data_IF_571259529968
#
_entry.id   IF_571259529968
#
_cell.length_a   1.000
_cell.length_b   1.000
_cell.length_c   1.000
_cell.angle_alpha   90.00
_cell.angle_beta   90.00
_cell.angle_gamma   90.00
#
_symmetry.space_group_name_H-M   'P 1'
#
loop_
_entity.id
_entity.type
_entity.pdbx_description
1 polymer ?
#
# COMPACT_ATOMS: atom_id res chain seq x y z
N UNK A 1 -20.65 -38.26 -25.59
CA UNK A 1 -20.51 -36.41 -24.89
C UNK A 1 -19.50 -37.07 -23.83
N UNK A 2 -18.59 -36.31 -23.92
CA UNK A 2 -17.06 -36.20 -23.05
C UNK A 2 -17.34 -35.26 -22.42
N UNK A 3 -16.86 -35.32 -21.38
CA UNK A 3 -16.88 -34.62 -20.16
C UNK A 3 -15.61 -34.68 -19.83
N UNK A 4 -15.12 -32.95 -20.10
CA UNK A 4 -13.69 -32.12 -19.73
C UNK A 4 -13.26 -32.45 -18.87
N UNK A 5 -12.86 -33.09 -18.40
CA UNK A 5 -12.04 -33.05 -16.71
C UNK A 5 -11.25 -31.92 -16.37
N UNK A 6 -11.51 -30.95 -16.22
CA UNK A 6 -10.86 -29.73 -15.62
C UNK A 6 -10.24 -29.69 -14.28
N UNK A 7 -8.38 -29.65 -14.61
CA UNK A 7 -7.33 -29.89 -14.05
C UNK A 7 -7.59 -28.49 -12.84
N UNK A 8 -7.37 -29.30 -11.64
CA UNK A 8 -7.15 -28.23 -9.88
C UNK A 8 -6.04 -26.95 -10.52
N UNK A 9 -6.71 -26.07 -11.27
CA UNK A 9 -5.45 -24.43 -11.22
C UNK A 9 -5.22 -24.72 -9.49
N UNK A 10 -3.62 -24.70 -9.91
CA UNK A 10 -2.73 -24.63 -8.79
C UNK A 10 -3.04 -23.38 -7.96
N UNK A 11 -4.07 -23.38 -6.57
CA UNK A 11 -4.16 -22.05 -5.50
C UNK A 11 -2.43 -21.95 -5.33
N UNK A 12 -2.26 -20.06 -6.11
CA UNK A 12 -0.80 -19.95 -5.46
C UNK A 12 -1.41 -19.04 -4.05
N UNK A 13 -0.44 -19.01 -3.68
CA UNK A 13 -0.46 -19.04 -1.83
C UNK A 13 -0.85 -17.65 -1.86
N UNK A 14 -2.11 -17.46 -1.36
CA UNK A 14 -2.62 -15.06 -1.71
C UNK A 14 -1.57 -14.57 -0.90
N UNK A 15 -1.04 -13.78 -1.84
CA UNK A 15 -0.03 -12.82 -1.64
C UNK A 15 -0.55 -12.13 -0.45
N UNK A 16 0.19 -11.82 0.29
CA UNK A 16 -0.38 -10.93 1.80
C UNK A 16 -0.82 -9.52 1.09
N UNK A 17 -1.96 -9.12 1.94
CA UNK A 17 -2.64 -7.60 1.68
C UNK A 17 -1.24 -6.39 2.07
N UNK A 18 -1.50 -5.21 1.78
CA UNK A 18 -0.51 -4.41 1.94
C UNK A 18 0.03 -4.27 3.42
N UNK A 19 -0.84 -4.35 4.19
CA UNK A 19 -1.28 -4.59 5.58
C UNK A 19 -0.04 -5.71 6.36
N UNK A 20 -0.01 -6.89 5.57
CA UNK A 20 0.56 -8.20 5.76
C UNK A 20 2.15 -7.73 5.27
N UNK A 21 2.31 -6.79 4.39
CA UNK A 21 3.59 -6.90 3.94
C UNK A 21 4.10 -6.19 4.86
N UNK A 22 3.31 -4.96 5.04
CA UNK A 22 3.83 -3.97 6.38
C UNK A 22 4.85 -4.22 7.35
N UNK A 23 3.89 -5.42 7.56
CA UNK A 23 3.66 -6.14 9.05
C UNK A 23 5.26 -6.98 8.96
N UNK A 24 5.25 -7.93 7.74
CA UNK A 24 6.31 -8.94 7.12
C UNK A 24 7.70 -8.29 6.93
N UNK A 25 7.58 -6.86 6.23
CA UNK A 25 9.03 -6.33 6.25
C UNK A 25 9.26 -5.18 7.20
N UNK A 26 9.00 -4.34 7.73
CA UNK A 26 8.96 -3.34 8.47
C UNK A 26 8.65 -3.87 10.12
N UNK A 27 8.12 -4.85 10.31
CA UNK A 27 7.52 -4.51 11.55
C UNK A 27 6.35 -4.00 11.47
N UNK A 28 5.60 -3.78 10.86
CA UNK A 28 4.75 -2.34 11.05
C UNK A 28 3.31 -2.88 11.25
N UNK A 29 2.36 -2.98 12.21
CA UNK A 29 0.64 -3.03 12.11
C UNK A 29 0.11 -1.66 12.24
N UNK A 30 0.19 -1.58 10.96
CA UNK A 30 -0.90 0.25 10.35
C UNK A 30 -2.26 -0.13 10.91
N UNK A 31 -2.71 -1.51 11.46
CA UNK A 31 -4.31 -1.82 12.22
C UNK A 31 -4.31 -1.84 13.86
N UNK A 32 -2.84 -1.46 14.32
CA UNK A 32 -2.72 -1.35 15.77
C UNK A 32 -2.98 0.12 15.62
N UNK A 33 -2.92 0.52 17.33
CA UNK A 33 -3.47 1.92 17.77
C UNK A 33 -1.79 2.56 18.78
N UNK A 34 -0.92 2.72 18.27
CA UNK A 34 0.30 2.90 18.97
C UNK A 34 -0.38 3.86 20.30
N UNK A 35 -1.40 4.29 20.26
CA UNK A 35 -1.80 5.67 21.34
C UNK A 35 -2.61 4.74 22.28
N UNK A 36 -3.52 3.55 22.09
CA UNK A 36 -4.31 3.20 22.90
C UNK A 36 -4.38 1.39 23.14
N UNK A 37 -3.38 0.94 21.96
CA UNK A 37 -3.68 -0.53 21.70
C UNK A 37 -4.54 -1.14 21.50
N UNK A 38 -5.53 -0.32 21.05
CA UNK A 38 -7.07 -0.69 20.24
C UNK A 38 -6.29 -0.73 19.08
N UNK A 39 -7.51 -1.62 18.22
CA UNK A 39 -7.15 -1.88 16.70
C UNK A 39 -8.30 -1.19 15.59
N UNK A 40 -7.56 -0.55 14.76
CA UNK A 40 -7.84 -0.06 13.73
C UNK A 40 -8.61 -0.90 12.34
N UNK A 41 -9.62 -0.15 11.97
CA UNK A 41 -9.99 -0.49 10.77
C UNK A 41 -10.12 0.48 8.95
N UNK A 42 -9.79 0.02 8.27
CA UNK A 42 -10.06 0.55 6.58
C UNK A 42 -11.31 0.98 6.82
N UNK A 43 -11.56 2.10 6.22
CA UNK A 43 -12.83 2.96 6.45
C UNK A 43 -13.17 3.06 4.56
N UNK A 44 -12.13 3.80 3.69
CA UNK A 44 -12.23 3.61 2.72
C UNK A 44 -11.19 3.87 1.96
N UNK A 45 -11.03 4.00 0.59
CA UNK A 45 -9.70 4.22 -0.10
C UNK A 45 -9.94 5.36 -1.14
N UNK A 46 -9.44 6.73 -0.33
CA UNK A 46 -9.79 7.80 -0.93
C UNK A 46 -8.55 8.09 -2.24
N UNK A 47 -8.97 7.69 -3.51
CA UNK A 47 -8.39 8.10 -4.19
C UNK A 47 -8.04 9.70 -5.65
N UNK A 48 -9.76 10.19 -5.07
CA UNK A 48 -9.80 11.29 -6.00
C UNK A 48 -9.17 12.52 -5.37
N UNK A 49 -8.51 13.48 -6.01
CA UNK A 49 -7.49 14.38 -5.73
C UNK A 49 -8.08 15.68 -4.73
N UNK A 50 -9.46 16.03 -5.10
CA UNK A 50 -10.51 16.78 -4.08
C UNK A 50 -10.52 16.25 -2.82
N UNK A 51 -11.36 14.61 -2.92
CA UNK A 51 -11.43 13.67 -1.45
C UNK A 51 -10.04 14.15 -1.02
N UNK A 52 -8.74 13.71 -1.05
CA UNK A 52 -7.59 13.77 -0.83
C UNK A 52 -7.55 15.43 -0.09
N UNK A 53 -7.67 16.23 -0.95
CA UNK A 53 -7.66 17.95 -0.59
C UNK A 53 -8.37 18.33 0.64
N UNK A 54 -9.62 17.73 0.86
CA UNK A 54 -10.35 18.16 1.96
C UNK A 54 -10.09 17.59 3.45
N UNK A 55 -9.61 16.25 3.42
CA UNK A 55 -8.98 15.26 4.51
C UNK A 55 -7.90 16.24 4.81
N UNK A 56 -6.86 16.41 4.04
CA UNK A 56 -5.53 17.15 4.49
C UNK A 56 -5.78 18.73 5.03
N UNK A 57 -6.75 19.19 4.16
CA UNK A 57 -7.38 20.52 4.62
C UNK A 57 -7.98 20.46 5.98
N UNK A 58 -8.78 19.49 6.37
CA UNK A 58 -9.20 19.35 7.61
C UNK A 58 -8.52 19.03 8.97
N UNK A 59 -7.80 18.11 8.48
CA UNK A 59 -6.41 17.86 9.64
C UNK A 59 -5.67 19.17 9.89
N UNK A 60 -5.72 19.96 9.22
CA UNK A 60 -4.73 21.45 9.58
C UNK A 60 -3.08 20.78 8.57
N UNK A 61 -3.37 19.92 7.52
CA UNK A 61 -2.24 19.32 7.14
C UNK A 61 -1.57 20.63 6.11
N UNK A 62 -0.14 20.92 5.71
CA UNK A 62 0.00 21.11 3.54
C UNK A 62 -0.98 20.56 3.06
N UNK A 63 -1.31 21.24 1.89
CA UNK A 63 -2.02 20.47 0.92
C UNK A 63 -1.44 20.79 -0.36
N UNK A 64 -0.48 21.47 -0.62
CA UNK A 64 0.92 21.60 -1.61
C UNK A 64 1.46 20.78 -1.29
N UNK A 65 2.17 19.79 -2.12
CA UNK A 65 2.94 18.55 -2.71
C UNK A 65 4.35 19.38 -2.25
N UNK A 66 5.25 18.72 -1.55
CA UNK A 66 6.67 19.12 -1.86
C UNK A 66 6.99 18.94 -2.81
N UNK A 67 7.71 19.87 -3.03
CA UNK A 67 8.74 19.93 -4.39
C UNK A 67 9.70 18.79 -4.20
N UNK A 68 9.35 17.54 -5.13
CA UNK A 68 10.49 16.62 -5.02
C UNK A 68 11.67 17.21 -5.57
N UNK A 69 12.38 16.44 -5.17
CA UNK A 69 14.17 16.90 -5.98
C UNK A 69 13.75 15.82 -7.91
N UNK A 70 14.48 16.39 -8.69
CA UNK A 70 14.26 15.35 -10.24
C UNK A 70 14.82 14.14 -9.52
N UNK A 71 14.57 13.05 -10.08
CA UNK A 71 14.85 11.78 -9.97
C UNK A 71 16.06 11.36 -9.98
N UNK A 72 16.77 10.87 -9.19
CA UNK A 72 18.61 10.76 -9.66
C UNK A 72 18.67 10.18 -10.68
N UNK A 73 19.25 10.11 -11.65
CA UNK A 73 20.30 9.22 -12.65
C UNK A 73 20.26 8.00 -12.02
N UNK A 74 20.16 6.59 -12.51
CA UNK A 74 20.36 5.45 -12.10
C UNK A 74 21.65 5.25 -11.70
N UNK A 75 22.22 4.65 -11.01
CA UNK A 75 23.07 3.91 -10.82
C UNK A 75 24.32 3.94 -12.19
N UNK A 76 25.64 4.60 -12.53
CA UNK A 76 25.91 4.09 -13.83
C UNK A 76 26.54 2.41 -13.38
N UNK A 77 26.43 1.66 -14.36
CA UNK A 77 26.94 -0.05 -14.45
C UNK A 77 28.73 0.05 -14.44
N UNK A 78 29.06 0.14 -13.35
CA UNK A 78 30.82 0.33 -13.53
C UNK A 78 31.39 -1.25 -14.24
N UNK A 79 30.67 -1.92 -14.61
CA UNK A 79 31.09 -3.51 -15.23
C UNK A 79 31.77 -3.21 -16.54
N UNK A 80 32.81 -2.82 -16.40
CA UNK A 80 33.98 -2.94 -17.82
C UNK A 80 34.75 -4.65 -17.02
#
# INVERSE_FOLDING_TARGET
MAATVEEPRKEHTPRLDQAGLLRRTFALDVFACLRCGGRRRLLAYVKGAGGVRAIVEHLGLPTASAHLPPEREPPQSSWC
#
